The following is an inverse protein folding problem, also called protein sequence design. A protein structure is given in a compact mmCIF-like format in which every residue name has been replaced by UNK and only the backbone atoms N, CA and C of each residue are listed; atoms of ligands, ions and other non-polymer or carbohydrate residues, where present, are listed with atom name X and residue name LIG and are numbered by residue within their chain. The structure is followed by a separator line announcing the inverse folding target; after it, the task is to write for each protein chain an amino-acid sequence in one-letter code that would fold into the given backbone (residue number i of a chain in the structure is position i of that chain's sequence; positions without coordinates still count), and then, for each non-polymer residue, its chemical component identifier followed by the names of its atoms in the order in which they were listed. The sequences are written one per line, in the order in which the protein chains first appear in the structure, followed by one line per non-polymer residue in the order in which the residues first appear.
data_IF_057931844476
#
_entry.id   IF_057931844476
#
_cell.length_a   1.000
_cell.length_b   1.000
_cell.length_c   1.000
_cell.angle_alpha   90.00
_cell.angle_beta   90.00
_cell.angle_gamma   90.00
#
_symmetry.space_group_name_H-M   'P 1'
#
loop_
_entity.id
_entity.type
_entity.pdbx_description
1 polymer ?
#
# COMPACT_ATOMS: atom_id res chain seq x y z
N UNK A 1 6.09 -34.84 40.13
CA UNK A 1 6.13 -34.33 39.25
C UNK A 1 4.41 -33.31 39.77
N UNK A 2 5.31 -31.59 39.61
CA UNK A 2 4.57 -30.86 39.85
C UNK A 2 5.07 -29.66 39.51
N UNK A 3 6.73 -29.56 38.72
CA UNK A 3 6.92 -28.64 38.49
C UNK A 3 7.16 -27.66 36.70
N UNK A 4 6.46 -28.48 36.27
CA UNK A 4 6.14 -28.59 35.30
C UNK A 4 5.13 -26.93 34.40
N UNK A 5 4.13 -26.67 35.10
CA UNK A 5 2.77 -25.72 34.76
C UNK A 5 3.74 -24.76 35.24
N UNK A 6 4.16 -24.16 36.02
CA UNK A 6 4.86 -22.36 35.96
C UNK A 6 5.91 -22.31 35.18
N UNK A 7 6.03 -22.33 33.68
CA UNK A 7 7.02 -21.57 32.79
C UNK A 7 6.02 -21.28 31.98
N UNK A 8 5.21 -21.99 31.17
CA UNK A 8 4.03 -21.28 30.19
C UNK A 8 3.01 -19.99 30.18
N UNK A 9 3.20 -19.30 31.51
CA UNK A 9 2.36 -18.24 31.80
C UNK A 9 2.80 -17.08 31.31
N UNK A 10 4.51 -16.97 31.40
CA UNK A 10 5.12 -15.78 31.03
C UNK A 10 5.16 -15.51 29.87
N UNK A 11 5.42 -16.88 28.79
CA UNK A 11 5.29 -16.86 27.33
C UNK A 11 4.58 -16.44 26.76
N UNK A 12 2.97 -16.99 27.19
CA UNK A 12 1.68 -16.59 26.58
C UNK A 12 1.66 -15.00 26.75
N UNK A 13 2.12 -14.48 27.59
CA UNK A 13 1.83 -12.99 28.09
C UNK A 13 2.38 -11.98 27.23
N UNK A 14 3.58 -12.68 26.77
CA UNK A 14 4.45 -12.19 25.94
C UNK A 14 4.29 -11.84 24.45
N UNK A 15 3.63 -13.16 23.62
CA UNK A 15 2.93 -12.93 22.65
C UNK A 15 1.49 -11.92 22.64
N UNK A 16 0.94 -11.47 23.65
CA UNK A 16 0.01 -10.46 23.66
C UNK A 16 0.10 -9.25 23.83
N UNK A 17 1.50 -8.30 24.01
CA UNK A 17 1.98 -7.26 23.71
C UNK A 17 2.04 -6.82 22.23
N UNK A 18 2.14 -7.69 21.32
CA UNK A 18 2.36 -7.29 19.99
C UNK A 18 1.18 -6.44 19.40
N UNK A 19 0.39 -5.15 20.19
CA UNK A 19 -0.51 -4.17 19.69
C UNK A 19 0.17 -3.65 18.23
N UNK A 20 -0.79 -4.22 17.62
CA UNK A 20 -0.78 -3.72 16.25
C UNK A 20 -0.87 -1.70 16.45
N UNK A 21 0.41 -1.75 16.11
CA UNK A 21 0.58 0.02 15.17
C UNK A 21 -0.10 0.45 13.92
N UNK A 22 -0.60 1.07 13.58
CA UNK A 22 -0.57 0.79 12.22
C UNK A 22 0.46 1.71 11.55
N UNK A 23 0.88 1.56 10.28
CA UNK A 23 2.10 1.44 9.61
C UNK A 23 2.42 2.76 9.55
N UNK A 24 3.66 2.94 9.92
CA UNK A 24 3.84 4.92 9.40
C UNK A 24 4.69 5.66 8.79
N UNK A 25 5.43 4.30 7.73
CA UNK A 25 5.74 4.32 6.56
C UNK A 25 6.03 3.30 5.50
N UNK A 26 6.07 3.62 4.27
CA UNK A 26 6.09 2.64 3.02
C UNK A 26 6.85 1.07 3.76
N UNK A 27 7.83 1.20 4.71
CA UNK A 27 8.51 -0.13 4.90
C UNK A 27 8.03 -0.62 6.20
N UNK A 28 7.50 -0.07 7.02
CA UNK A 28 6.47 -0.97 8.23
C UNK A 28 5.22 -0.86 7.40
N UNK A 29 4.43 -0.81 6.09
CA UNK A 29 3.31 -1.28 5.99
C UNK A 29 4.06 -2.45 5.17
N UNK A 30 5.18 -2.71 4.26
CA UNK A 30 5.44 -3.91 3.59
C UNK A 30 5.81 -4.79 4.54
N UNK A 31 5.72 -4.87 5.58
CA UNK A 31 6.61 -5.96 7.08
C UNK A 31 5.02 -6.30 7.25
N UNK A 32 4.31 -5.38 7.38
CA UNK A 32 3.17 -5.60 8.25
C UNK A 32 2.15 -6.25 6.92
N UNK A 33 2.33 -5.94 5.54
CA UNK A 33 1.52 -7.36 4.35
C UNK A 33 2.23 -8.54 4.48
N UNK A 34 3.65 -8.42 4.44
CA UNK A 34 4.42 -9.65 4.96
C UNK A 34 4.12 -10.63 5.61
N UNK A 35 3.73 -9.94 7.11
CA UNK A 35 3.17 -11.01 8.38
C UNK A 35 2.67 -11.67 8.14
N UNK A 36 1.55 -11.71 7.10
CA UNK A 36 0.39 -12.20 6.84
C UNK A 36 -0.90 -12.06 7.55
N UNK A 37 -0.77 -11.11 8.22
CA UNK A 37 -2.01 -10.40 8.77
C UNK A 37 -3.20 -10.44 8.13
N UNK A 38 -4.64 -10.85 8.63
CA UNK A 38 -5.79 -10.94 7.58
C UNK A 38 -6.14 -9.41 7.15
N UNK A 39 -6.52 -9.61 5.92
CA UNK A 39 -6.82 -8.75 5.05
C UNK A 39 -5.82 -7.83 4.43
N UNK A 40 -4.37 -8.69 3.95
CA UNK A 40 -3.47 -8.07 3.45
C UNK A 40 -2.76 -8.57 2.37
N UNK A 41 -2.52 -8.09 1.44
CA UNK A 41 -1.56 -9.05 0.08
C UNK A 41 -0.71 -8.30 -0.71
N UNK A 42 0.31 -9.40 -0.87
CA UNK A 42 1.48 -8.97 -1.88
C UNK A 42 1.22 -9.35 -3.20
N UNK A 43 1.59 -8.51 -4.35
CA UNK A 43 1.72 -9.46 -6.02
C UNK A 43 3.01 -8.75 -6.22
N UNK A 44 3.30 -9.38 -7.24
CA UNK A 44 4.44 -9.19 -8.34
C UNK A 44 4.00 -9.50 -9.81
N UNK A 45 4.27 -8.18 -10.49
CA UNK A 45 3.69 -8.62 -11.89
C UNK A 45 4.98 -8.20 -12.72
N UNK A 46 5.25 -8.27 -13.79
CA UNK A 46 6.90 -7.93 -14.74
C UNK A 46 5.66 -6.89 -15.95
N UNK A 47 6.75 -5.88 -16.35
CA UNK A 47 6.25 -5.28 -17.65
C UNK A 47 7.24 -5.32 -18.73
N UNK A 48 6.73 -5.68 -19.58
CA UNK A 48 7.56 -5.27 -20.88
C UNK A 48 7.89 -4.01 -21.64
N UNK A 49 8.25 -2.70 -20.13
CA UNK A 49 8.60 -1.68 -20.83
C UNK A 49 9.44 -0.98 -19.79
N UNK A 50 10.40 -0.09 -20.50
CA UNK A 50 11.53 0.00 -19.97
C UNK A 50 10.92 1.02 -18.71
N UNK A 51 12.15 1.38 -17.57
CA UNK A 51 11.74 1.25 -16.16
C UNK A 51 10.81 3.36 -16.65
N UNK A 52 12.25 3.55 -17.13
CA UNK A 52 12.20 5.29 -17.20
C UNK A 52 10.13 5.46 -17.76
N UNK A 53 10.03 4.86 -18.34
CA UNK A 53 9.02 4.96 -19.59
C UNK A 53 7.52 4.45 -18.74
N UNK A 54 7.60 3.24 -17.41
CA UNK A 54 6.74 3.13 -16.63
C UNK A 54 6.81 4.09 -15.23
N UNK A 55 7.67 4.29 -15.12
CA UNK A 55 7.63 5.66 -14.16
C UNK A 55 7.23 7.15 -14.51
N UNK A 56 7.22 7.20 -15.74
CA UNK A 56 7.24 8.80 -16.33
C UNK A 56 5.81 7.89 -16.17
N UNK A 57 4.82 7.21 -16.97
CA UNK A 57 3.35 6.64 -16.83
C UNK A 57 2.97 7.29 -15.65
N UNK A 58 3.43 6.32 -14.73
CA UNK A 58 3.14 6.26 -13.36
C UNK A 58 2.59 7.44 -12.90
N UNK A 59 3.86 8.54 -12.85
CA UNK A 59 4.14 9.93 -12.27
C UNK A 59 2.91 10.75 -12.85
N UNK A 60 2.68 10.50 -13.94
CA UNK A 60 1.36 11.69 -14.58
C UNK A 60 -0.03 10.90 -14.12
N UNK A 61 0.18 10.15 -14.23
CA UNK A 61 -1.20 9.24 -13.88
C UNK A 61 -1.72 9.56 -12.36
N UNK A 62 -0.32 8.60 -11.51
CA UNK A 62 -1.12 8.42 -9.96
C UNK A 62 -1.37 10.60 -9.60
N UNK A 63 -0.75 11.48 -10.16
CA UNK A 63 -0.99 12.58 -9.69
C UNK A 63 -2.49 13.26 -9.98
N UNK A 64 -2.75 12.53 -11.31
CA UNK A 64 -4.17 13.20 -12.15
C UNK A 64 -5.23 12.23 -11.16
N UNK A 65 -5.35 10.88 -11.25
CA UNK A 65 -6.42 10.24 -11.17
C UNK A 65 -6.18 9.34 -8.99
N UNK A 66 -5.40 9.57 -8.64
CA UNK A 66 -5.19 9.13 -7.11
C UNK A 66 -4.94 10.10 -6.28
N UNK A 67 -4.97 11.35 -6.55
CA UNK A 67 -5.18 12.29 -5.89
C UNK A 67 -6.55 13.18 -5.68
N UNK A 68 -7.12 12.76 -5.16
CA UNK A 68 -8.86 12.76 -5.07
C UNK A 68 -9.69 12.53 -3.76
N UNK A 69 -10.72 13.42 -4.20
CA UNK A 69 -11.80 12.68 -2.84
C UNK A 69 -13.11 12.37 -3.16
N UNK A 70 -13.47 11.39 -2.41
CA UNK A 70 -15.11 10.47 -2.90
C UNK A 70 -15.69 11.08 -1.29
N UNK A 71 -17.30 11.05 -1.77
CA UNK A 71 -18.01 10.63 -0.99
C UNK A 71 -18.88 10.08 -0.55
N UNK A 72 -19.60 9.84 0.55
CA UNK A 72 -20.02 8.29 0.68
C UNK A 72 -21.04 8.73 1.61
N UNK A 73 -22.51 9.38 1.06
CA UNK A 73 -23.39 10.18 2.26
C UNK A 73 -22.67 11.20 2.68
N UNK A 74 -22.99 11.59 3.84
CA UNK A 74 -22.22 12.66 4.56
C UNK A 74 -20.64 12.63 4.44
N UNK A 75 -20.09 11.56 4.49
CA UNK A 75 -18.14 11.19 4.99
C UNK A 75 -17.50 11.95 3.56
N UNK A 76 -16.86 12.14 3.80
CA UNK A 76 -15.73 12.78 2.61
C UNK A 76 -14.88 11.55 2.79
N UNK A 77 -13.91 10.80 1.83
CA UNK A 77 -12.80 10.33 1.90
C UNK A 77 -11.61 11.20 0.85
N UNK A 78 -10.07 11.26 1.86
CA UNK A 78 -9.36 11.99 0.74
C UNK A 78 -8.40 10.87 0.62
N UNK A 79 -7.84 10.91 -0.41
CA UNK A 79 -6.29 9.85 -1.26
C UNK A 79 -6.20 10.98 -1.53
N UNK A 80 -4.50 10.32 -0.98
CA UNK A 80 -2.91 11.35 -1.73
C UNK A 80 -2.24 9.71 -1.70
N UNK A 81 -1.38 10.61 -3.36
CA UNK A 81 -0.38 9.50 -3.76
C UNK A 81 0.75 10.13 -3.51
N UNK A 82 2.26 9.44 -3.41
CA UNK A 82 3.23 9.83 -3.90
C UNK A 82 4.17 8.94 -4.46
N UNK A 83 4.81 9.80 -4.95
CA UNK A 83 5.59 8.94 -6.15
C UNK A 83 7.27 9.35 -5.54
N UNK A 84 7.96 8.30 -4.67
CA UNK A 84 9.24 8.60 -4.81
C UNK A 84 10.45 7.62 -4.98
N UNK A 85 11.32 8.26 -5.43
CA UNK A 85 12.52 7.54 -5.90
C UNK A 85 13.52 7.34 -5.11
N UNK A 86 13.99 5.69 -5.05
CA UNK A 86 14.92 5.14 -4.16
C UNK A 86 16.30 5.12 -5.09
N UNK A 87 17.59 5.01 -4.56
CA UNK A 87 18.48 4.20 -5.63
C UNK A 87 18.49 2.94 -6.80
N UNK A 88 17.31 2.12 -6.25
CA UNK A 88 17.35 0.95 -7.31
C UNK A 88 15.88 1.20 -7.47
N UNK A 89 14.67 1.75 -6.86
CA UNK A 89 13.43 2.09 -7.51
C UNK A 89 12.42 2.99 -7.35
N UNK A 90 11.43 3.02 -8.18
CA UNK A 90 10.70 4.21 -7.77
C UNK A 90 9.69 3.58 -6.54
N UNK A 91 8.74 4.42 -5.37
CA UNK A 91 7.74 3.90 -4.36
C UNK A 91 6.67 4.68 -4.80
N UNK A 92 5.48 4.23 -5.67
CA UNK A 92 4.23 5.08 -5.20
C UNK A 92 4.04 4.34 -3.95
N UNK A 93 3.15 5.29 -3.03
CA UNK A 93 2.33 5.36 -1.93
C UNK A 93 1.26 5.85 -2.32
N UNK A 94 0.26 5.04 -2.09
CA UNK A 94 -1.24 5.70 -1.18
C UNK A 94 -2.11 5.34 -0.02
N UNK A 95 -2.23 6.72 0.73
CA UNK A 95 -2.83 6.89 1.68
C UNK A 95 -3.98 7.12 1.62
N UNK A 96 -5.25 7.13 2.79
CA UNK A 96 -5.84 7.41 2.54
C UNK A 96 -6.34 8.26 4.19
N UNK A 97 -7.31 9.20 4.18
CA UNK A 97 -7.49 9.86 5.58
C UNK A 97 -9.00 9.88 5.21
N UNK A 98 -10.00 9.46 5.95
CA UNK A 98 -11.27 9.45 6.38
C UNK A 98 -11.79 11.01 7.99
N UNK A 99 -11.94 11.91 7.76
CA UNK A 99 -12.72 12.59 8.89
C UNK A 99 -13.06 11.80 10.48
N UNK A 100 -13.67 10.82 10.28
CA UNK A 100 -13.48 10.08 11.16
C UNK A 100 -12.46 9.24 12.12
N UNK A 101 -11.27 9.45 11.22
CA UNK A 101 -9.81 8.35 11.55
C UNK A 101 -9.17 10.38 12.06
N UNK A 102 -9.73 10.96 12.21
CA UNK A 102 -9.14 12.52 12.70
C UNK A 102 -8.95 12.78 14.31
N UNK A 103 -9.92 11.84 14.73
CA UNK A 103 -9.33 11.62 16.44
C UNK A 103 -8.52 11.03 17.00
N UNK A 104 -7.41 10.53 16.17
CA UNK A 104 -6.21 10.20 16.03
C UNK A 104 -5.36 9.96 14.61
N UNK A 105 -4.74 10.74 14.00
CA UNK A 105 -4.37 10.49 13.02
C UNK A 105 -2.46 10.51 13.20
N UNK A 106 -2.53 8.63 12.84
CA UNK A 106 -1.28 8.49 12.91
C UNK A 106 0.37 8.81 11.86
N UNK A 107 -0.57 10.00 11.01
CA UNK A 107 -0.25 10.28 9.69
C UNK A 107 -1.04 11.41 9.29
N UNK A 108 -0.73 12.73 9.29
CA UNK A 108 -1.47 13.65 8.96
C UNK A 108 -2.09 13.68 7.28
N UNK A 109 -1.48 12.68 6.37
CA UNK A 109 -2.18 12.04 4.96
C UNK A 109 -2.98 10.64 5.45
N UNK A 110 -2.98 10.31 6.43
CA UNK A 110 -3.77 9.04 6.69
C UNK A 110 -3.36 7.87 6.97
N UNK A 111 -3.57 6.83 6.82
CA UNK A 111 -3.24 5.53 6.60
C UNK A 111 -2.71 4.83 5.35
N UNK A 112 -1.93 4.38 5.64
CA UNK A 112 -1.33 3.31 4.01
C UNK A 112 -2.31 2.52 3.81
N UNK A 113 -2.82 2.66 2.54
CA UNK A 113 -3.25 1.43 2.08
C UNK A 113 -2.61 0.65 0.86
N UNK A 114 -1.93 1.24 -0.07
CA UNK A 114 -1.04 0.71 -0.77
C UNK A 114 0.14 1.28 -1.09
N UNK A 115 0.96 0.09 -1.16
CA UNK A 115 2.97 0.31 -1.34
C UNK A 115 3.08 -0.22 -2.77
N UNK A 116 3.34 0.65 -3.65
CA UNK A 116 3.88 -0.17 -5.14
C UNK A 116 5.59 0.02 -5.39
N UNK A 117 6.43 -0.77 -5.68
CA UNK A 117 7.75 -0.75 -5.81
C UNK A 117 8.15 -0.72 -7.43
N UNK A 118 8.30 -0.08 -8.28
CA UNK A 118 9.01 -0.24 -9.64
C UNK A 118 10.56 -0.24 -9.63
N UNK A 119 10.91 -1.57 -9.80
CA UNK A 119 11.95 -1.90 -10.13
C UNK A 119 12.66 -2.23 -11.29
N UNK A 120 14.15 -1.64 -11.88
CA UNK A 120 14.02 -1.90 -12.99
C UNK A 120 15.07 -3.36 -12.92
N UNK A 121 14.67 -3.64 -14.21
CA UNK A 121 15.43 -5.31 -14.23
C UNK A 121 16.06 -5.13 -15.41
N UNK A 122 15.92 -4.81 -16.25
CA UNK A 122 17.04 -4.45 -17.68
C UNK A 122 16.29 -3.51 -18.72
N UNK A 123 16.70 -2.93 -19.47
CA UNK A 123 16.05 -1.78 -20.80
C UNK A 123 14.93 -1.95 -21.12
N UNK A 124 14.51 -3.10 -20.89
CA UNK A 124 13.30 -3.17 -21.56
C UNK A 124 11.90 -4.24 -20.63
N UNK A 125 12.20 -4.03 -19.41
CA UNK A 125 11.21 -5.16 -18.15
C UNK A 125 11.62 -4.10 -17.16
N UNK A 126 10.57 -3.62 -16.15
CA UNK A 126 10.08 -3.63 -15.24
C UNK A 126 9.22 -4.79 -14.25
N UNK A 127 9.99 -4.72 -13.15
CA UNK A 127 9.39 -5.61 -11.94
C UNK A 127 8.21 -4.55 -11.45
N UNK A 128 7.12 -4.95 -10.72
CA UNK A 128 6.26 -4.04 -10.38
C UNK A 128 5.92 -5.18 -9.02
N UNK A 129 5.93 -4.63 -7.65
CA UNK A 129 5.98 -4.94 -6.39
C UNK A 129 4.54 -4.75 -5.91
N UNK A 130 3.87 -4.99 -5.58
CA UNK A 130 2.43 -4.37 -5.06
C UNK A 130 2.17 -4.76 -3.63
N UNK A 131 1.48 -4.05 -2.97
CA UNK A 131 1.68 -4.58 -0.87
C UNK A 131 0.50 -3.65 -1.49
N UNK A 132 -0.63 -4.41 -0.97
CA UNK A 132 -1.90 -3.71 -0.31
C UNK A 132 -2.81 -4.33 0.70
N UNK A 133 -3.69 -3.54 1.38
CA UNK A 133 -4.92 -4.26 2.12
C UNK A 133 -6.11 -4.75 1.27
N UNK A 134 -6.31 -6.04 1.49
CA UNK A 134 -7.54 -6.35 0.97
C UNK A 134 -8.95 -5.70 0.75
N UNK A 135 -9.49 -4.84 -0.10
CA UNK A 135 -10.63 -4.65 0.30
C UNK A 135 -10.95 -4.22 -1.57
N UNK A 136 -12.17 -4.63 -1.89
CA UNK A 136 -12.88 -4.71 -3.49
C UNK A 136 -12.80 -3.28 -3.93
N UNK A 137 -12.81 -2.14 -3.55
CA UNK A 137 -12.56 -0.47 -4.50
C UNK A 137 -10.72 -0.55 -4.58
N UNK A 138 -9.97 -1.40 -3.56
CA UNK A 138 -8.35 -1.29 -3.84
C UNK A 138 -7.97 -2.39 -5.17
N UNK A 139 -8.72 -3.16 -5.88
CA UNK A 139 -8.74 -4.50 -6.95
C UNK A 139 -8.70 -3.20 -8.23
N UNK A 140 -9.57 -2.04 -8.22
CA UNK A 140 -9.55 -1.42 -9.41
C UNK A 140 -8.22 0.03 -9.45
N UNK A 141 -7.98 0.05 -8.59
CA UNK A 141 -6.56 0.53 -8.13
C UNK A 141 -5.41 -0.03 -8.67
N UNK A 142 -5.38 -1.14 -8.34
CA UNK A 142 -4.77 -2.25 -8.84
C UNK A 142 -4.44 -2.64 -9.57
N UNK A 143 -5.56 -2.34 -10.65
CA UNK A 143 -5.44 -2.66 -12.03
C UNK A 143 -5.07 -1.85 -13.09
N UNK A 144 -5.93 -0.26 -12.21
CA UNK A 144 -4.90 0.77 -13.00
C UNK A 144 -3.46 0.85 -13.13
N UNK A 145 -3.11 0.71 -11.95
CA UNK A 145 -1.47 1.03 -11.82
C UNK A 145 -0.92 -0.11 -12.60
N UNK A 146 -1.26 -1.39 -12.29
CA UNK A 146 -0.91 -2.34 -13.11
C UNK A 146 -0.89 -1.57 -14.95
N UNK A 147 -2.08 -1.27 -15.26
CA UNK A 147 -2.53 -0.71 -16.32
C UNK A 147 -1.25 0.11 -17.01
N UNK A 148 -1.27 1.24 -15.65
CA UNK A 148 -0.63 2.36 -16.18
C UNK A 148 1.33 1.81 -16.37
N UNK A 149 1.89 0.73 -15.86
CA UNK A 149 2.94 0.17 -16.07
C UNK A 149 2.84 -0.58 -17.66
N UNK A 150 1.57 -0.58 -18.19
CA UNK A 150 2.06 -1.34 -19.35
C UNK A 150 1.30 -0.70 -20.46
N UNK A 151 1.50 0.72 -20.11
CA UNK A 151 1.25 1.85 -21.06
C UNK A 151 -0.18 2.40 -21.16
N UNK A 152 -1.23 2.19 -20.56
CA UNK A 152 -2.38 2.18 -20.24
C UNK A 152 -2.65 3.66 -19.84
N UNK A 153 -3.84 4.22 -20.02
CA UNK A 153 -4.05 5.59 -19.16
C UNK A 153 -4.82 5.92 -18.45
N UNK A 154 -6.20 5.22 -18.40
CA UNK A 154 -7.33 5.04 -18.05
C UNK A 154 -7.14 5.31 -16.22
N UNK A 155 -7.67 6.13 -15.66
CA UNK A 155 -8.12 6.51 -14.58
C UNK A 155 -9.05 5.38 -13.73
N UNK A 156 -8.51 5.14 -12.49
CA UNK A 156 -9.42 3.99 -11.65
C UNK A 156 -10.91 4.60 -11.73
N UNK A 157 -12.00 3.89 -11.49
CA UNK A 157 -13.15 3.93 -11.28
C UNK A 157 -13.68 3.99 -9.68
N UNK A 158 -13.07 4.48 -8.30
CA UNK A 158 -13.34 3.80 -7.23
C UNK A 158 -14.43 4.88 -6.17
N UNK A 159 -15.04 4.36 -5.58
CA UNK A 159 -15.56 4.58 -4.84
C UNK A 159 -15.42 4.40 -3.49
N UNK A 160 -15.48 5.21 -2.23
CA UNK A 160 -15.23 4.23 -1.23
C UNK A 160 -15.90 5.39 0.10
#
# INVERSE_FOLDING_TARGET
MKSVVLLFVPLILALLISGCALPKNAAEFRKEVQSGAMMHSKMSVDSNRSYTDVVKTLKERAEICLNRSTKSGSMYTYFHSTLSFDENKSVLTLQMLNPMDLVRPADPLGHFMLVADFIPKDKNHTQIDIYKIQQWSHDVITKAIIGWSQGRKGCPDFIY
#
